data_IF_015090915305
#
_entry.id   IF_015090915305
#
_cell.length_a   1.000
_cell.length_b   1.000
_cell.length_c   1.000
_cell.angle_alpha   90.00
_cell.angle_beta   90.00
_cell.angle_gamma   90.00
#
_symmetry.space_group_name_H-M   'P 1'
#
loop_
_entity.id
_entity.type
_entity.pdbx_description
1 polymer ?
#
# COMPACT_ATOMS: atom_id res chain seq x y z
N UNK A 1 27.02 -24.04 -12.71
CA UNK A 1 26.36 -22.45 -13.06
C UNK A 1 25.23 -22.26 -14.06
N UNK A 2 24.41 -21.76 -13.02
CA UNK A 2 23.14 -21.28 -13.88
C UNK A 2 22.97 -20.13 -13.60
N UNK A 3 23.18 -19.48 -14.51
CA UNK A 3 22.66 -17.96 -14.90
C UNK A 3 21.27 -17.98 -14.99
N UNK A 4 20.32 -17.27 -14.48
CA UNK A 4 18.99 -16.59 -13.94
C UNK A 4 19.46 -15.09 -14.06
N UNK A 5 19.54 -14.48 -15.08
CA UNK A 5 19.37 -13.10 -16.13
C UNK A 5 18.11 -13.41 -15.91
N UNK A 6 17.04 -13.16 -15.37
CA UNK A 6 15.87 -13.17 -15.66
C UNK A 6 15.66 -11.27 -15.91
N UNK A 7 15.35 -10.90 -16.72
CA UNK A 7 14.63 -9.52 -17.15
C UNK A 7 14.65 -8.67 -15.78
N UNK A 8 14.66 -7.21 -15.39
CA UNK A 8 14.07 -6.65 -15.41
C UNK A 8 14.11 -5.06 -15.57
N UNK A 9 13.59 -5.67 -16.87
CA UNK A 9 12.92 -4.60 -17.49
C UNK A 9 11.39 -4.64 -17.99
N UNK A 10 10.90 -4.01 -16.66
CA UNK A 10 9.28 -3.45 -16.41
C UNK A 10 9.45 -2.19 -17.31
N UNK A 11 9.11 -1.95 -18.53
CA UNK A 11 9.12 -0.76 -19.00
C UNK A 11 7.16 -0.82 -19.03
N UNK A 12 6.56 -0.58 -18.06
CA UNK A 12 5.15 -0.68 -18.10
C UNK A 12 4.73 0.81 -19.24
N UNK A 13 4.82 0.56 -20.64
CA UNK A 13 4.03 1.98 -20.93
C UNK A 13 2.31 1.46 -20.67
N UNK A 14 1.58 2.82 -20.20
CA UNK A 14 0.16 2.75 -20.18
C UNK A 14 -0.27 2.35 -18.65
N UNK A 15 0.22 3.39 -17.44
CA UNK A 15 -0.72 4.46 -16.15
C UNK A 15 -1.38 2.74 -15.35
N UNK A 16 -0.22 1.71 -14.76
CA UNK A 16 -1.26 0.64 -13.68
C UNK A 16 -0.35 1.64 -12.43
N UNK A 17 -0.79 2.20 -11.31
CA UNK A 17 -0.52 2.47 -10.48
C UNK A 17 -0.02 1.39 -9.50
N UNK A 18 1.62 1.59 -9.30
CA UNK A 18 1.95 0.47 -8.54
C UNK A 18 1.75 0.59 -6.72
N UNK A 19 1.38 -0.98 -6.50
CA UNK A 19 1.45 -1.23 -4.99
C UNK A 19 2.72 -2.10 -4.41
N UNK A 20 2.55 -1.49 -3.03
CA UNK A 20 3.52 -1.91 -2.13
C UNK A 20 3.01 -2.40 -0.81
N UNK A 21 3.52 -3.30 -0.30
CA UNK A 21 2.57 -3.53 1.29
C UNK A 21 4.13 -3.76 2.17
N UNK A 22 3.59 -2.93 3.17
CA UNK A 22 4.91 -3.15 4.64
C UNK A 22 5.21 -4.53 5.26
N UNK A 23 6.17 -4.74 5.40
CA UNK A 23 6.17 -6.22 5.77
C UNK A 23 5.09 -6.52 7.33
N UNK A 24 4.99 -5.26 7.80
CA UNK A 24 4.50 -5.44 8.94
C UNK A 24 2.94 -5.48 8.78
N UNK A 25 2.52 -4.42 7.28
CA UNK A 25 0.87 -4.38 6.91
C UNK A 25 0.96 -6.13 6.33
N UNK A 26 1.82 -6.34 5.24
CA UNK A 26 1.85 -8.07 4.61
C UNK A 26 1.32 -8.96 6.03
N UNK A 27 2.08 -9.02 7.20
CA UNK A 27 1.86 -9.87 8.51
C UNK A 27 0.42 -9.69 8.69
N UNK A 28 0.36 -8.54 8.81
CA UNK A 28 -1.36 -8.31 9.74
C UNK A 28 -2.04 -8.41 8.30
N UNK A 29 -2.40 -8.95 6.88
CA UNK A 29 -3.06 -9.07 6.07
C UNK A 29 -3.34 -10.70 5.87
N UNK A 30 -1.80 -11.27 6.29
CA UNK A 30 -2.16 -12.40 6.14
C UNK A 30 -2.82 -13.00 7.70
N UNK A 31 -2.55 -12.71 8.82
CA UNK A 31 -3.31 -12.82 10.05
C UNK A 31 -4.87 -12.46 10.07
N UNK A 32 -5.25 -11.24 9.35
CA UNK A 32 -6.35 -11.25 9.27
C UNK A 32 -7.31 -12.07 7.98
N UNK A 33 -6.24 -12.80 7.05
CA UNK A 33 -7.24 -13.57 6.02
C UNK A 33 -7.23 -12.80 5.09
N UNK A 34 -6.52 -11.41 4.78
CA UNK A 34 -6.95 -10.58 4.02
C UNK A 34 -6.18 -10.61 2.49
N UNK A 35 -7.17 -10.62 1.19
CA UNK A 35 -6.50 -11.43 -0.15
C UNK A 35 -5.36 -10.36 -0.36
N UNK A 36 -4.94 -10.11 -1.35
CA UNK A 36 -3.68 -9.50 -2.30
C UNK A 36 -4.69 -8.60 -2.98
N UNK A 37 -5.78 -9.15 -3.91
CA UNK A 37 -6.44 -8.78 -4.58
C UNK A 37 -7.48 -7.93 -3.71
N UNK A 38 -7.98 -8.03 -2.40
CA UNK A 38 -8.73 -6.94 -1.91
C UNK A 38 -7.76 -5.53 -1.42
N UNK A 39 -6.47 -5.98 -1.64
CA UNK A 39 -5.82 -4.94 -1.23
C UNK A 39 -5.58 -3.99 -2.29
N UNK A 40 -5.16 -4.51 -3.38
CA UNK A 40 -5.10 -4.17 -5.05
C UNK A 40 -6.43 -3.19 -5.34
N UNK A 41 -7.70 -4.00 -4.59
CA UNK A 41 -8.94 -3.01 -5.13
C UNK A 41 -8.67 -2.17 -4.02
N UNK A 42 -8.87 -2.31 -2.87
CA UNK A 42 -8.28 -0.83 -1.94
C UNK A 42 -7.59 0.17 -2.54
N UNK A 43 -6.55 -0.13 -3.34
CA UNK A 43 -5.56 0.52 -3.51
C UNK A 43 -6.30 1.85 -5.17
N UNK A 44 -6.76 0.66 -5.60
CA UNK A 44 -7.70 1.29 -6.84
C UNK A 44 -8.70 2.33 -6.60
N UNK A 45 -9.26 1.54 -5.47
CA UNK A 45 -10.09 2.92 -5.16
C UNK A 45 -9.75 3.95 -4.10
N UNK A 46 -8.29 4.25 -3.87
CA UNK A 46 -7.84 5.38 -3.11
C UNK A 46 -6.85 5.79 -4.40
N UNK A 47 -6.59 5.16 -5.54
CA UNK A 47 -6.47 5.83 -6.48
C UNK A 47 -7.72 6.85 -7.41
N UNK A 48 -8.60 6.40 -7.34
CA UNK A 48 -9.81 6.97 -8.10
C UNK A 48 -10.07 8.16 -6.71
N UNK A 49 -9.58 8.47 -5.79
CA UNK A 49 -10.24 9.27 -4.44
C UNK A 49 -11.42 8.46 -4.17
N UNK A 50 -12.11 7.35 -4.26
CA UNK A 50 -12.76 6.54 -3.49
C UNK A 50 -12.59 6.44 -2.36
N UNK A 51 -11.88 7.13 -1.37
CA UNK A 51 -11.28 6.61 -0.04
C UNK A 51 -12.01 6.79 1.24
N UNK A 52 -12.16 6.28 2.56
CA UNK A 52 -13.29 6.31 3.47
C UNK A 52 -12.92 7.97 4.16
N UNK A 53 -11.43 7.95 4.44
CA UNK A 53 -11.26 9.21 4.69
C UNK A 53 -9.76 9.90 4.19
N UNK A 54 -9.55 11.02 4.18
CA UNK A 54 -8.38 11.87 3.91
C UNK A 54 -7.61 12.11 5.62
N UNK A 55 -6.23 11.48 6.20
CA UNK A 55 -5.59 11.65 7.09
C UNK A 55 -4.34 12.98 7.04
N UNK A 56 -4.28 13.15 5.41
CA UNK A 56 -3.09 14.20 5.39
C UNK A 56 -1.76 13.83 5.02
N UNK A 57 -1.21 14.40 4.00
CA UNK A 57 0.29 14.21 3.89
C UNK A 57 0.66 13.08 3.08
N UNK A 58 -0.94 12.90 1.82
CA UNK A 58 -0.45 11.55 1.10
C UNK A 58 -1.55 10.52 1.62
N UNK A 59 -1.64 10.51 2.31
CA UNK A 59 -2.18 9.32 3.74
C UNK A 59 -3.97 9.35 3.49
N UNK A 60 -4.24 7.84 3.13
CA UNK A 60 -5.61 7.55 3.24
C UNK A 60 -6.08 6.22 4.51
N UNK A 61 -6.98 6.94 4.88
CA UNK A 61 -7.91 5.73 5.41
C UNK A 61 -8.87 4.90 4.50
N UNK A 62 -8.45 3.54 4.32
CA UNK A 62 -9.30 2.63 3.65
C UNK A 62 -9.76 1.31 4.17
N UNK A 63 -11.05 1.13 4.21
CA UNK A 63 -11.51 -0.05 4.77
C UNK A 63 -11.26 -1.54 3.73
N UNK A 64 -10.45 -2.48 4.54
CA UNK A 64 -10.23 -3.82 3.79
C UNK A 64 -11.08 -5.06 4.33
N UNK A 65 -10.91 -5.70 3.74
CA UNK A 65 -11.36 -7.53 4.04
C UNK A 65 -12.91 -7.93 3.52
N UNK A 66 -13.48 -9.38 3.67
CA UNK A 66 -14.47 -9.52 3.36
C UNK A 66 -15.71 -8.45 3.99
N UNK A 67 -15.54 -7.79 5.14
CA UNK A 67 -16.36 -6.84 5.32
C UNK A 67 -16.31 -5.79 6.08
N UNK A 68 -15.59 -5.43 5.80
CA UNK A 68 -14.43 -4.11 6.36
C UNK A 68 -14.24 -4.15 7.87
N UNK A 69 -13.69 -5.05 8.04
CA UNK A 69 -13.13 -5.67 9.79
C UNK A 69 -12.02 -4.95 9.52
N UNK A 70 -11.33 -5.06 8.53
CA UNK A 70 -9.47 -3.88 8.91
C UNK A 70 -9.94 -2.62 8.45
N UNK A 71 -8.85 -1.91 9.06
CA UNK A 71 -8.58 -0.64 8.08
C UNK A 71 -7.16 -0.75 7.59
N UNK A 72 -6.68 -0.14 6.91
CA UNK A 72 -5.56 0.30 5.78
C UNK A 72 -5.23 1.49 5.90
N UNK A 73 -3.80 1.96 6.24
CA UNK A 73 -3.11 2.97 6.15
C UNK A 73 -2.78 3.21 4.80
N UNK A 74 -2.98 3.46 4.04
CA UNK A 74 -2.39 3.87 2.35
C UNK A 74 -1.88 5.52 2.14
N UNK A 75 -0.66 5.28 2.10
CA UNK A 75 -0.22 6.23 1.48
C UNK A 75 -0.05 6.13 0.10
N UNK A 76 -0.53 7.55 -0.78
CA UNK A 76 -0.71 7.64 -2.44
C UNK A 76 -0.56 8.55 -2.79
N UNK A 77 0.53 8.16 -3.84
CA UNK A 77 0.83 9.45 -5.04
C UNK A 77 -0.09 8.78 -6.33
N UNK A 78 -1.06 9.25 -6.81
CA UNK A 78 -2.07 9.30 -7.97
C UNK A 78 -1.59 8.97 -9.11
N UNK A 79 -1.54 8.15 -9.85
CA UNK A 79 -1.00 7.14 -10.89
C UNK A 79 0.06 7.29 -10.44
N UNK A 80 0.60 6.66 -9.98
CA UNK A 80 2.32 6.59 -9.76
C UNK A 80 2.71 5.17 -8.70
N UNK A 81 1.73 5.63 -7.39
CA UNK A 81 2.47 4.61 -6.27
C UNK A 81 1.18 4.71 -5.43
N UNK A 82 0.70 3.56 -4.34
CA UNK A 82 0.22 2.97 -3.39
C UNK A 82 0.92 2.26 -3.04
N UNK A 83 1.41 2.46 -1.23
CA UNK A 83 1.95 2.11 -0.43
C UNK A 83 0.72 1.52 0.68
N UNK A 84 0.67 0.47 1.08
CA UNK A 84 -0.16 0.15 2.65
C UNK A 84 0.76 -0.08 3.70
N UNK A 85 0.56 0.88 4.30
CA UNK A 85 1.91 1.51 5.51
C UNK A 85 1.36 0.42 6.81
N UNK A 86 0.01 0.17 6.79
CA UNK A 86 -0.53 -0.58 8.28
C UNK A 86 -1.67 -0.96 7.99
N UNK A 87 -2.02 -1.91 8.80
CA UNK A 87 -3.65 -2.89 8.58
C UNK A 87 -3.90 -2.80 10.13
N UNK A 88 -5.20 -2.73 10.77
CA UNK A 88 -5.11 -2.97 11.96
C UNK A 88 -6.93 -3.40 11.99
N UNK A 89 -7.35 -4.24 13.16
CA UNK A 89 -8.92 -4.34 13.01
C UNK A 89 -9.77 -2.83 13.55
N UNK A 90 -10.96 -3.30 13.00
CA UNK A 90 -12.12 -1.85 13.41
C UNK A 90 -12.09 -1.57 14.58
N UNK A 91 -12.07 -2.51 15.54
CA UNK A 91 -12.21 -2.73 17.06
C UNK A 91 -10.86 -2.17 17.99
N UNK A 92 -9.80 -2.42 17.29
CA UNK A 92 -8.28 -2.11 18.01
C UNK A 92 -7.91 -0.43 17.87
N UNK A 93 -7.83 0.21 16.91
CA UNK A 93 -7.27 1.37 16.86
C UNK A 93 -8.90 2.35 16.52
N UNK A 94 -9.91 3.05 17.26
CA UNK A 94 -10.80 3.71 17.19
C UNK A 94 -10.05 5.02 16.14
N UNK A 95 -9.02 5.20 16.74
CA UNK A 95 -8.41 6.43 15.72
C UNK A 95 -6.98 6.59 15.96
N UNK A 96 -6.10 6.54 14.82
CA UNK A 96 -4.38 6.71 14.97
C UNK A 96 -4.29 7.91 15.42
N UNK A 97 -3.70 8.56 16.61
CA UNK A 97 -4.07 9.68 17.44
C UNK A 97 -1.90 9.37 17.62
N UNK A 98 -1.82 10.89 18.02
CA UNK A 98 -0.69 11.62 18.79
C UNK A 98 0.62 10.98 17.77
N UNK A 99 1.63 10.68 18.62
CA UNK A 99 2.72 9.91 17.98
C UNK A 99 2.61 9.28 16.62
N UNK A 100 1.95 8.35 16.45
CA UNK A 100 1.90 7.52 15.40
C UNK A 100 1.24 7.86 14.04
N UNK A 101 0.24 9.20 14.19
CA UNK A 101 -0.30 10.19 13.30
C UNK A 101 1.52 11.03 12.69
N UNK A 102 2.02 11.40 13.68
CA UNK A 102 3.06 12.55 13.57
C UNK A 102 4.23 11.36 12.97
N UNK A 103 4.67 10.08 12.79
CA UNK A 103 5.24 9.45 12.50
C UNK A 103 5.10 8.73 11.50
N UNK A 104 3.66 8.47 10.83
CA UNK A 104 3.43 8.25 9.53
C UNK A 104 3.24 9.27 8.66
N UNK A 105 2.83 10.59 9.10
CA UNK A 105 3.07 11.73 8.28
C UNK A 105 4.77 12.13 7.75
N UNK A 106 5.71 11.71 8.74
CA UNK A 106 6.86 12.61 8.51
C UNK A 106 7.74 11.40 7.46
N UNK A 107 6.74 9.89 7.86
CA UNK A 107 7.34 8.81 6.64
C UNK A 107 6.66 9.15 5.39
N UNK A 108 5.36 9.77 4.75
CA UNK A 108 4.52 9.41 4.27
C UNK A 108 5.30 10.93 3.42
N UNK A 109 5.80 11.95 4.51
CA UNK A 109 6.80 13.07 3.33
C UNK A 109 7.73 12.30 2.60
N UNK A 110 8.83 11.42 3.59
CA UNK A 110 9.76 10.98 2.82
C UNK A 110 9.42 10.18 1.53
N UNK A 111 8.51 10.08 1.39
CA UNK A 111 7.81 8.88 0.55
C UNK A 111 7.51 9.53 -0.93
N UNK A 112 6.82 10.72 -0.31
CA UNK A 112 6.82 11.73 -1.25
C UNK A 112 7.99 12.66 -2.15
N UNK A 113 9.03 12.86 -1.19
CA UNK A 113 9.85 13.40 -2.00
C UNK A 113 11.10 12.31 -2.54
N UNK A 114 10.91 11.45 -2.27
CA UNK A 114 12.18 10.36 -2.60
C UNK A 114 11.61 10.08 -4.40
N UNK A 115 12.46 10.07 -5.15
CA UNK A 115 11.89 9.61 -6.98
C UNK A 115 11.92 7.99 -6.80
N UNK A 116 12.09 7.46 -7.59
CA UNK A 116 11.39 6.45 -8.41
C UNK A 116 12.37 5.24 -7.89
N UNK A 117 13.91 5.19 -8.37
CA UNK A 117 15.03 4.30 -8.32
C UNK A 117 14.82 4.76 -6.39
N UNK A 118 15.18 5.36 -5.89
CA UNK A 118 15.73 5.63 -4.44
C UNK A 118 14.07 5.12 -3.91
N UNK A 119 13.35 5.18 -4.20
CA UNK A 119 11.84 4.45 -3.68
C UNK A 119 12.00 2.59 -3.88
N UNK A 120 12.31 2.59 -4.93
CA UNK A 120 12.49 1.11 -5.40
C UNK A 120 13.57 0.19 -4.35
N UNK A 121 14.85 1.10 -4.46
CA UNK A 121 15.96 0.55 -3.10
C UNK A 121 15.24 0.71 -1.60
N UNK A 122 14.54 1.58 -1.73
CA UNK A 122 13.78 1.47 0.13
C UNK A 122 13.00 0.67 -0.22
N UNK A 123 12.03 0.36 -1.27
CA UNK A 123 11.14 -1.10 -0.81
C UNK A 123 11.75 -2.56 -0.95
N UNK A 124 13.18 -2.88 -1.48
CA UNK A 124 13.38 -3.77 -1.44
C UNK A 124 14.72 -3.92 -0.23
N UNK A 125 14.85 -3.26 0.36
CA UNK A 125 15.95 -2.73 1.43
C UNK A 125 15.32 -2.94 2.47
N UNK A 126 13.97 -2.34 2.69
CA UNK A 126 12.67 -2.92 3.49
C UNK A 126 11.94 -3.96 3.49
N UNK A 127 12.36 -4.78 2.07
CA UNK A 127 11.36 -6.00 2.04
C UNK A 127 10.19 -5.98 1.89
N UNK A 128 9.70 -5.02 1.61
CA UNK A 128 8.55 -4.74 1.16
C UNK A 128 7.68 -5.61 -0.23
N UNK A 129 6.28 -5.91 -0.01
CA UNK A 129 5.82 -7.02 -0.77
C UNK A 129 5.73 -5.90 -2.40
N UNK A 130 5.74 -6.48 -3.18
CA UNK A 130 5.23 -5.69 -4.65
C UNK A 130 4.04 -6.58 -5.21
N UNK A 131 2.88 -5.85 -4.91
CA UNK A 131 1.48 -6.19 -5.33
C UNK A 131 1.24 -5.71 -6.83
N UNK A 132 1.92 -5.00 -7.67
CA UNK A 132 1.70 -4.68 -9.21
C UNK A 132 1.25 -4.95 -9.77
N UNK A 133 1.16 -6.39 -10.18
CA UNK A 133 0.54 -7.59 -10.82
C UNK A 133 -0.49 -8.09 -10.43
N UNK A 134 -0.88 -7.93 -9.46
CA UNK A 134 -2.22 -8.29 -8.57
C UNK A 134 -3.64 -7.59 -9.14
N UNK A 135 -4.60 -8.24 -9.55
CA UNK A 135 -5.88 -7.79 -9.80
C UNK A 135 -6.65 -7.55 -8.74
N UNK A 136 -7.94 -6.30 -9.03
CA UNK A 136 -8.59 -5.71 -7.72
C UNK A 136 -9.66 -7.03 -7.70
N UNK A 137 -9.91 -7.31 -6.56
CA UNK A 137 -10.97 -8.24 -6.05
C UNK A 137 -12.01 -7.65 -6.51
N UNK A 138 -12.97 -8.50 -7.77
CA UNK A 138 -14.86 -7.43 -7.73
C UNK A 138 -15.44 -8.38 -6.96
N UNK A 139 -16.55 -7.47 -6.78
CA UNK A 139 -17.83 -7.65 -6.03
C UNK A 139 -18.40 -8.28 -6.79
N UNK A 140 -18.27 -9.91 -6.36
CA UNK A 140 -19.42 -10.65 -7.25
C UNK A 140 -20.63 -10.89 -6.64
#
# INVERSE_FOLDING_TARGET
MRGRRTDRGSVHVGGVMRLFVTRSAWKQACKGKIAAGTLAKAAEKANLRLVDAEIGAHLYKQHVGRKGDFRAVLFLVTDRRCVVLHIFPKNVQPNIKGAELTTLRAFAKILADVGDAGFETLAETQGWKDLSDEKPETDL
#
